data_IF_858269500627
#
_entry.id   IF_858269500627
#
_cell.length_a   1.000
_cell.length_b   1.000
_cell.length_c   1.000
_cell.angle_alpha   90.00
_cell.angle_beta   90.00
_cell.angle_gamma   90.00
#
_symmetry.space_group_name_H-M   'P 1'
#
loop_
_entity.id
_entity.type
_entity.pdbx_description
1 polymer ?
#
# COMPACT_ATOMS: atom_id res chain seq x y z
N UNK A 1 -3.45 22.04 23.06
CA UNK A 1 -2.32 20.42 22.19
C UNK A 1 -3.67 20.39 21.57
N UNK A 2 -3.36 21.13 20.21
CA UNK A 2 -4.11 21.13 19.05
C UNK A 2 -3.63 19.95 18.34
N UNK A 3 -3.90 19.12 18.19
CA UNK A 3 -3.67 17.69 17.04
C UNK A 3 -4.18 18.41 15.52
N UNK A 4 -2.82 18.77 15.05
CA UNK A 4 -2.76 18.85 13.55
C UNK A 4 -2.87 17.73 12.93
N UNK A 5 -3.73 17.49 12.29
CA UNK A 5 -4.61 16.33 11.32
C UNK A 5 -3.79 16.62 10.75
N UNK A 6 -2.75 15.57 10.30
CA UNK A 6 -1.98 15.56 9.41
C UNK A 6 -2.51 14.59 8.03
N UNK A 7 -3.17 15.44 7.06
CA UNK A 7 -3.64 15.03 6.00
C UNK A 7 -2.56 14.32 5.19
N UNK A 8 -2.00 13.34 5.69
CA UNK A 8 -1.30 12.34 4.12
C UNK A 8 -2.08 12.30 3.28
N UNK A 9 -2.02 12.75 2.39
CA UNK A 9 -2.80 12.24 0.95
C UNK A 9 -1.82 11.06 0.89
N UNK A 10 -2.31 10.06 1.00
CA UNK A 10 -2.17 8.57 0.10
C UNK A 10 -2.55 8.82 -1.32
N UNK A 11 -2.24 8.15 -1.62
CA UNK A 11 -2.40 8.59 -3.83
C UNK A 11 -4.06 7.68 -3.54
N UNK A 12 -5.20 8.42 -3.56
CA UNK A 12 -6.51 8.62 -4.04
C UNK A 12 -7.41 9.78 -3.76
N UNK A 13 -6.90 10.30 -4.98
CA UNK A 13 -8.52 11.26 -5.05
C UNK A 13 -8.28 12.93 -4.46
N UNK A 14 -7.44 13.44 -5.45
CA UNK A 14 -7.28 14.68 -5.51
C UNK A 14 -8.53 15.65 -6.27
N UNK A 15 -9.84 14.46 -6.85
CA UNK A 15 -11.13 15.04 -6.98
C UNK A 15 -11.97 15.38 -6.38
N UNK A 16 -11.99 15.55 -5.14
CA UNK A 16 -13.38 16.22 -4.10
C UNK A 16 -12.83 17.65 -3.49
N UNK A 17 -11.62 18.21 -4.18
CA UNK A 17 -11.49 19.43 -3.73
C UNK A 17 -12.29 20.43 -4.79
N UNK A 18 -13.39 21.60 -4.42
CA UNK A 18 -13.47 22.49 -4.96
C UNK A 18 -12.58 23.25 -6.00
N UNK A 19 -12.41 23.35 -7.29
CA UNK A 19 -11.41 24.05 -8.04
C UNK A 19 -11.98 25.92 -7.44
N UNK A 20 -10.41 26.26 -7.35
CA UNK A 20 -10.68 27.88 -6.96
C UNK A 20 -11.48 28.46 -7.66
N UNK A 21 -12.49 29.09 -6.96
CA UNK A 21 -13.73 29.93 -8.17
C UNK A 21 -13.45 30.68 -8.29
N UNK A 22 -12.44 31.60 -7.84
CA UNK A 22 -12.12 33.25 -8.16
C UNK A 22 -10.57 33.34 -7.53
N UNK A 23 -9.87 33.14 -9.17
CA UNK A 23 -8.05 33.12 -9.09
C UNK A 23 -7.66 33.84 -9.79
N UNK A 24 -5.79 33.93 -9.84
CA UNK A 24 -5.66 34.48 -10.78
C UNK A 24 -4.46 33.43 -11.37
N UNK A 25 -4.43 33.03 -12.60
CA UNK A 25 -4.00 32.31 -13.33
C UNK A 25 -2.25 33.04 -12.94
N UNK A 26 -1.37 32.01 -12.56
CA UNK A 26 0.35 31.99 -12.70
C UNK A 26 1.04 31.25 -13.93
N UNK A 27 1.71 31.71 -14.98
CA UNK A 27 2.11 30.75 -15.57
C UNK A 27 3.68 31.30 -15.57
N UNK A 28 4.61 29.80 -15.40
CA UNK A 28 5.47 29.82 -15.52
C UNK A 28 6.06 28.80 -16.64
N UNK A 29 6.65 29.25 -17.51
CA UNK A 29 6.86 28.63 -18.68
C UNK A 29 5.62 27.76 -19.12
N UNK A 30 5.09 26.20 -19.32
CA UNK A 30 4.19 25.63 -19.82
C UNK A 30 3.40 25.19 -18.39
N UNK A 31 3.68 25.52 -17.04
CA UNK A 31 2.71 25.22 -15.75
C UNK A 31 2.12 26.40 -15.61
N UNK A 32 0.89 26.36 -15.29
CA UNK A 32 -0.22 27.23 -15.24
C UNK A 32 -0.94 26.71 -13.51
N UNK A 33 -0.93 27.78 -13.02
CA UNK A 33 -2.00 27.49 -12.19
C UNK A 33 -2.86 28.04 -11.62
N UNK A 34 -4.11 27.81 -10.87
CA UNK A 34 -4.81 29.21 -10.40
C UNK A 34 -4.59 29.17 -8.70
N UNK A 35 -3.96 30.51 -8.66
CA UNK A 35 -3.95 30.81 -7.65
C UNK A 35 -4.95 31.42 -6.60
N UNK A 36 -5.80 31.67 -5.34
CA UNK A 36 -6.90 32.56 -4.85
C UNK A 36 -6.44 34.07 -4.86
N UNK A 37 -7.42 34.34 -5.72
CA UNK A 37 -7.65 36.03 -5.05
C UNK A 37 -6.76 36.83 -4.02
N UNK A 38 -6.90 36.11 -2.49
CA UNK A 38 -6.86 36.95 -1.64
C UNK A 38 -5.34 36.50 -1.29
N UNK A 39 -4.29 35.25 -2.02
CA UNK A 39 -3.42 35.15 -1.94
C UNK A 39 -2.38 36.40 -2.63
N UNK A 40 -2.36 37.15 -3.47
CA UNK A 40 -2.11 38.01 -3.83
C UNK A 40 -0.77 38.67 -3.26
N UNK A 41 -1.23 39.27 -1.56
CA UNK A 41 -0.20 39.92 -0.84
C UNK A 41 0.27 39.15 0.48
N UNK A 42 -0.16 37.67 0.48
CA UNK A 42 0.12 36.72 1.52
C UNK A 42 0.91 35.40 0.66
N UNK A 43 1.46 35.37 -0.63
CA UNK A 43 2.52 34.44 -0.80
C UNK A 43 3.62 35.32 -1.65
N UNK A 44 4.59 34.78 -1.45
CA UNK A 44 6.00 34.88 -2.07
C UNK A 44 6.49 33.67 -3.17
N UNK A 45 6.66 33.83 -4.31
CA UNK A 45 6.80 32.68 -5.48
C UNK A 45 8.22 33.35 -5.64
N UNK A 46 8.96 32.26 -5.81
CA UNK A 46 10.61 32.41 -6.61
C UNK A 46 10.53 31.25 -7.43
N UNK A 47 11.16 31.51 -8.81
CA UNK A 47 11.08 30.21 -9.85
C UNK A 47 12.72 30.26 -9.28
N UNK A 48 12.89 29.13 -10.12
CA UNK A 48 14.44 28.54 -10.66
C UNK A 48 14.08 28.02 -11.87
N UNK A 49 15.10 26.79 -12.10
CA UNK A 49 15.51 26.46 -13.87
C UNK A 49 14.39 24.95 -13.86
N UNK A 50 13.93 24.56 -12.77
CA UNK A 50 12.55 23.34 -12.71
C UNK A 50 11.60 23.84 -12.44
N UNK A 51 11.49 25.02 -11.98
CA UNK A 51 9.88 24.84 -11.55
C UNK A 51 9.86 26.26 -10.82
N UNK A 52 8.85 26.25 -9.63
CA UNK A 52 8.34 27.53 -8.81
C UNK A 52 8.13 26.79 -7.60
N UNK A 53 8.35 27.15 -6.61
CA UNK A 53 7.98 27.70 -5.57
C UNK A 53 7.12 28.57 -4.46
N UNK A 54 6.33 28.52 -4.15
CA UNK A 54 5.39 29.27 -3.17
C UNK A 54 5.82 29.10 -1.31
N UNK A 55 5.73 29.95 -1.23
CA UNK A 55 5.89 30.44 0.30
C UNK A 55 4.76 31.36 0.98
N UNK A 56 4.34 31.41 2.41
CA UNK A 56 3.67 32.07 3.03
C UNK A 56 4.63 33.33 2.87
N UNK A 57 3.85 34.89 2.84
CA UNK A 57 4.91 35.80 2.75
C UNK A 57 5.21 36.47 4.06
N UNK A 58 4.74 36.04 4.87
CA UNK A 58 5.28 36.52 6.31
C UNK A 58 6.04 35.99 7.12
N UNK A 59 6.57 34.67 7.00
CA UNK A 59 7.39 33.61 7.02
C UNK A 59 8.62 34.47 6.62
N UNK A 60 8.46 34.10 5.25
CA UNK A 60 9.51 34.05 4.41
C UNK A 60 10.38 35.09 4.39
N UNK A 61 9.50 36.56 4.82
CA UNK A 61 10.43 37.88 5.36
C UNK A 61 10.66 38.19 6.66
N UNK A 62 10.70 36.76 7.51
CA UNK A 62 11.57 36.35 8.67
C UNK A 62 12.84 35.49 8.27
N UNK A 63 12.76 34.85 7.85
CA UNK A 63 13.85 34.17 7.18
C UNK A 63 13.76 33.27 5.66
N UNK A 64 14.39 33.36 4.82
CA UNK A 64 14.37 33.16 3.63
C UNK A 64 14.55 31.85 3.42
N UNK A 65 13.68 31.24 2.77
CA UNK A 65 13.09 29.47 2.63
C UNK A 65 11.74 29.05 3.69
N UNK A 66 11.25 30.06 5.17
CA UNK A 66 10.41 29.75 5.82
C UNK A 66 8.97 30.01 5.12
N UNK A 67 8.47 29.41 5.67
CA UNK A 67 7.02 29.32 5.15
C UNK A 67 6.87 28.54 3.98
N UNK A 68 7.54 27.73 3.39
CA UNK A 68 7.18 26.83 2.21
C UNK A 68 5.82 26.21 2.14
N UNK A 69 4.58 26.21 1.02
CA UNK A 69 3.70 25.47 0.77
C UNK A 69 3.59 24.66 -0.05
N UNK A 70 4.36 25.34 -0.96
CA UNK A 70 4.64 23.83 -1.69
C UNK A 70 5.29 24.67 -3.17
N UNK A 71 5.74 23.55 -4.31
CA UNK A 71 6.38 23.67 -5.45
C UNK A 71 6.01 23.09 -6.43
N UNK A 72 5.56 23.56 -7.54
CA UNK A 72 5.70 22.86 -9.02
C UNK A 72 6.35 21.90 -9.84
N UNK A 73 7.11 21.59 -9.91
CA UNK A 73 9.06 21.36 -10.56
C UNK A 73 8.61 20.47 -11.57
N UNK A 74 9.36 20.50 -12.74
CA UNK A 74 9.60 19.34 -13.74
C UNK A 74 11.03 18.48 -14.02
N UNK A 75 10.99 17.26 -13.34
CA UNK A 75 12.07 16.72 -13.65
C UNK A 75 11.99 15.19 -15.41
N UNK A 76 13.14 14.94 -15.28
CA UNK A 76 13.40 13.80 -16.53
C UNK A 76 13.35 12.60 -16.24
N UNK A 77 13.37 12.44 -14.07
CA UNK A 77 13.32 11.38 -13.93
C UNK A 77 12.34 10.89 -12.84
N UNK A 78 12.01 9.87 -12.80
CA UNK A 78 10.39 9.67 -11.86
C UNK A 78 10.94 9.38 -10.10
N UNK A 79 10.35 10.10 -9.44
CA UNK A 79 10.70 10.45 -7.46
C UNK A 79 9.49 9.46 -7.26
N UNK A 80 9.88 8.34 -6.93
CA UNK A 80 8.74 8.35 -6.10
C UNK A 80 9.57 8.14 -4.31
N UNK A 81 9.88 8.52 -3.30
CA UNK A 81 10.82 8.93 -2.43
C UNK A 81 10.24 8.62 -1.52
N UNK A 82 8.14 8.85 -1.44
CA UNK A 82 7.91 8.89 -0.13
C UNK A 82 6.94 10.49 0.01
N UNK A 83 6.34 10.81 0.94
CA UNK A 83 5.45 11.48 1.54
C UNK A 83 6.29 12.91 0.93
N UNK A 84 4.86 13.59 0.40
CA UNK A 84 5.46 15.05 -0.06
C UNK A 84 5.67 15.26 -1.65
N UNK A 85 5.80 14.42 -2.33
CA UNK A 85 5.96 14.10 -4.11
C UNK A 85 5.14 13.73 -4.40
N UNK A 86 4.50 14.42 -5.25
CA UNK A 86 3.44 14.19 -5.72
C UNK A 86 3.41 14.34 -7.59
N UNK A 87 3.27 13.57 -8.52
CA UNK A 87 3.63 13.22 -9.76
C UNK A 87 1.93 13.71 -10.11
N UNK A 88 1.83 14.59 -10.77
CA UNK A 88 -0.01 15.36 -11.46
C UNK A 88 -0.01 15.55 -12.91
N UNK A 89 1.10 15.42 -13.34
CA UNK A 89 0.81 15.12 -14.96
C UNK A 89 2.67 14.35 -15.57
N UNK A 90 2.54 14.08 -16.83
CA UNK A 90 3.30 13.78 -17.34
C UNK A 90 3.04 13.44 -18.93
N UNK A 91 4.37 13.59 -19.83
CA UNK A 91 4.12 13.47 -21.41
C UNK A 91 4.77 12.33 -21.91
N UNK A 92 4.22 12.11 -23.13
CA UNK A 92 5.23 10.67 -23.80
C UNK A 92 6.34 10.87 -23.75
N UNK A 93 6.92 12.32 -24.20
CA UNK A 93 8.56 12.28 -24.25
C UNK A 93 9.14 12.41 -22.72
N UNK A 94 8.83 11.99 -21.58
CA UNK A 94 9.35 11.54 -20.61
C UNK A 94 9.43 12.60 -19.51
N UNK A 95 8.76 13.83 -19.89
CA UNK A 95 8.90 15.06 -18.84
C UNK A 95 7.72 14.77 -17.96
N UNK A 96 8.18 15.26 -16.98
CA UNK A 96 7.50 14.88 -15.74
C UNK A 96 7.18 15.76 -14.92
N UNK A 97 5.72 16.26 -14.40
CA UNK A 97 5.19 17.49 -13.35
C UNK A 97 4.57 17.09 -12.48
N UNK A 98 5.45 17.94 -11.18
CA UNK A 98 5.61 17.32 -9.51
C UNK A 98 4.87 18.58 -9.28
N UNK A 99 4.05 18.03 -7.86
CA UNK A 99 3.91 18.98 -6.58
C UNK A 99 4.41 18.41 -5.70
N UNK A 100 5.43 19.63 -5.00
CA UNK A 100 5.94 19.25 -3.91
C UNK A 100 5.53 19.81 -2.71
N UNK A 101 5.37 19.00 -1.54
CA UNK A 101 4.85 19.80 -0.57
C UNK A 101 5.78 19.28 0.68
N UNK A 102 5.80 20.61 2.14
CA UNK A 102 6.61 19.94 2.88
C UNK A 102 5.56 18.64 3.80
N UNK A 103 6.35 18.16 4.32
CA UNK A 103 6.30 16.93 4.84
C UNK A 103 5.98 17.13 6.45
N UNK A 104 6.53 18.57 7.09
CA UNK A 104 6.35 19.17 8.09
C UNK A 104 6.16 20.73 8.28
N UNK A 105 5.56 21.33 9.73
CA UNK A 105 5.28 22.50 9.76
C UNK A 105 7.04 23.25 9.03
N UNK A 106 6.46 24.31 8.31
CA UNK A 106 7.47 24.49 6.97
C UNK A 106 6.87 26.79 7.70
N UNK A 107 6.50 26.86 8.75
CA UNK A 107 6.89 29.07 9.23
C UNK A 107 7.11 28.63 10.24
N UNK A 108 6.99 30.12 10.69
CA UNK A 108 7.61 30.23 12.16
C UNK A 108 6.18 30.65 12.81
N UNK A 109 6.58 29.49 13.79
CA UNK A 109 6.29 28.76 14.96
C UNK A 109 5.64 29.68 16.41
N UNK A 110 6.54 30.69 16.02
CA UNK A 110 6.65 31.89 17.66
C UNK A 110 5.39 32.84 17.17
N UNK A 111 4.49 32.73 16.09
CA UNK A 111 3.58 33.78 16.07
C UNK A 111 2.54 33.27 15.75
N UNK A 112 1.20 32.79 16.55
CA UNK A 112 0.19 32.27 16.00
C UNK A 112 -0.72 33.05 15.14
N UNK A 113 -0.45 33.79 14.44
CA UNK A 113 -1.53 34.34 13.45
C UNK A 113 -0.49 33.89 12.40
N UNK A 114 0.55 33.64 12.29
CA UNK A 114 1.36 33.28 11.11
C UNK A 114 0.84 31.92 10.74
N UNK A 115 1.11 31.09 12.04
CA UNK A 115 0.53 29.66 12.25
C UNK A 115 -0.90 29.49 11.56
N UNK A 116 -1.45 30.24 11.90
CA UNK A 116 -3.45 30.05 11.48
C UNK A 116 -3.20 30.47 10.26
N UNK A 117 -2.55 31.33 9.69
CA UNK A 117 -2.77 31.44 8.01
C UNK A 117 -1.67 30.73 7.61
N UNK A 118 -0.71 29.89 7.66
CA UNK A 118 0.08 29.26 6.87
C UNK A 118 -0.99 28.16 7.05
N UNK A 119 -1.60 27.53 8.29
CA UNK A 119 -2.32 26.32 7.98
C UNK A 119 -3.90 26.32 7.04
N UNK A 120 -4.23 27.58 7.11
CA UNK A 120 -5.45 28.05 5.94
C UNK A 120 -4.89 27.80 4.50
N UNK A 121 -3.77 28.56 4.03
CA UNK A 121 -2.93 28.63 2.86
C UNK A 121 -2.72 26.74 2.65
N UNK A 122 -2.12 25.99 3.71
CA UNK A 122 -1.94 24.97 3.48
C UNK A 122 -3.44 23.65 2.68
N UNK A 123 -4.53 23.95 3.37
CA UNK A 123 -5.56 23.65 3.09
C UNK A 123 -6.15 23.89 1.74
N UNK A 124 -5.54 24.68 1.03
CA UNK A 124 -5.90 25.66 -0.49
C UNK A 124 -4.99 24.93 -1.63
N UNK A 125 -4.01 24.06 -0.85
CA UNK A 125 -2.89 23.67 -1.92
C UNK A 125 -3.17 22.81 -3.25
N UNK A 126 -4.49 21.99 -2.45
CA UNK A 126 -4.94 20.94 -2.93
C UNK A 126 -5.81 21.76 -4.30
N UNK A 127 -6.62 22.46 -3.88
CA UNK A 127 -7.19 23.21 -5.17
C UNK A 127 -6.34 23.95 -5.72
N UNK A 128 -5.46 24.38 -5.63
CA UNK A 128 -4.33 24.83 -6.77
C UNK A 128 -3.68 23.52 -7.31
N UNK A 129 -3.54 22.63 -6.55
CA UNK A 129 -3.02 21.45 -7.56
C UNK A 129 -3.78 21.19 -8.72
N UNK A 130 -5.41 20.90 -8.26
CA UNK A 130 -6.14 20.85 -8.95
C UNK A 130 -6.46 21.42 -10.35
N UNK A 131 -5.76 22.73 -10.30
CA UNK A 131 -6.29 23.90 -11.49
C UNK A 131 -5.35 23.42 -12.15
N UNK A 132 -4.04 23.08 -11.90
CA UNK A 132 -2.75 22.86 -13.01
C UNK A 132 -3.22 22.63 -14.77
N UNK A 133 -2.46 23.39 -15.20
CA UNK A 133 -3.28 23.43 -16.89
C UNK A 133 -1.24 23.11 -17.33
N UNK A 134 -0.90 21.92 -18.22
CA UNK A 134 0.22 22.04 -18.65
C UNK A 134 -0.11 22.16 -20.16
N UNK A 135 0.95 22.97 -20.82
CA UNK A 135 0.95 23.84 -22.36
C UNK A 135 1.74 22.63 -22.84
N UNK A 136 1.46 21.49 -23.42
CA UNK A 136 2.71 20.78 -23.89
C UNK A 136 1.26 19.21 -25.13
N UNK A 137 2.20 18.96 -25.81
CA UNK A 137 1.41 17.79 -26.53
C UNK A 137 1.28 16.70 -26.03
N UNK A 138 0.72 15.56 -25.74
CA UNK A 138 -0.25 14.50 -25.17
C UNK A 138 0.43 14.30 -23.72
N UNK A 139 -0.31 15.20 -22.83
CA UNK A 139 -0.06 15.84 -21.34
C UNK A 139 -1.19 14.79 -20.20
N UNK A 140 -0.61 13.67 -20.11
CA UNK A 140 -1.55 13.02 -18.89
C UNK A 140 -1.80 13.20 -17.45
N UNK A 141 -3.10 13.36 -16.92
CA UNK A 141 -3.46 13.61 -15.84
C UNK A 141 -3.64 12.81 -15.06
N UNK A 142 -3.43 11.37 -15.31
CA UNK A 142 -4.04 10.57 -14.76
C UNK A 142 -3.14 9.28 -14.01
N UNK A 143 -1.68 9.85 -13.41
CA UNK A 143 -0.64 9.46 -12.95
C UNK A 143 -1.17 8.50 -11.58
N UNK A 144 -2.02 8.84 -10.67
CA UNK A 144 -2.50 8.15 -9.66
C UNK A 144 -3.38 7.10 -9.90
N UNK A 145 -3.86 6.88 -10.98
CA UNK A 145 -4.58 5.38 -11.58
C UNK A 145 -3.27 4.25 -11.70
N UNK A 146 -1.83 4.28 -12.02
CA UNK A 146 -0.98 3.71 -12.31
C UNK A 146 -0.05 3.35 -10.72
N UNK A 147 0.27 1.80 -10.64
CA UNK A 147 1.20 1.99 -10.08
C UNK A 147 2.85 2.28 -10.32
N UNK A 148 2.61 1.83 -11.38
CA UNK A 148 4.32 2.67 -11.93
C UNK A 148 3.99 3.43 -13.55
N UNK A 149 3.73 4.29 -12.85
CA UNK A 149 2.69 5.76 -13.99
C UNK A 149 3.83 5.72 -15.15
N UNK A 150 5.19 5.93 -15.03
CA UNK A 150 6.17 6.05 -16.32
C UNK A 150 6.78 4.99 -16.99
N UNK A 151 5.87 3.47 -16.44
CA UNK A 151 6.58 2.36 -16.59
C UNK A 151 6.60 2.05 -18.35
N UNK A 152 5.59 3.01 -18.66
CA UNK A 152 6.06 2.30 -20.22
C UNK A 152 6.58 3.41 -21.21
N UNK A 153 7.21 4.40 -20.47
CA UNK A 153 7.99 5.61 -21.26
C UNK A 153 9.65 6.15 -20.87
N UNK A 154 9.49 5.71 -19.43
CA UNK A 154 10.95 5.57 -18.63
C UNK A 154 11.32 4.34 -18.31
N UNK A 155 12.50 4.48 -17.99
CA UNK A 155 13.39 3.03 -17.26
C UNK A 155 13.35 3.32 -15.82
N UNK A 156 12.91 2.81 -14.94
CA UNK A 156 12.49 2.76 -13.44
C UNK A 156 13.88 1.91 -13.07
N UNK A 157 13.98 2.42 -11.47
CA UNK A 157 15.23 2.06 -10.83
C UNK A 157 15.03 1.23 -9.49
N UNK A 158 15.74 0.42 -8.90
CA UNK A 158 15.39 -0.29 -7.90
C UNK A 158 15.34 0.64 -6.38
N UNK A 159 15.59 1.75 -6.66
CA UNK A 159 15.09 2.90 -5.86
C UNK A 159 13.73 3.67 -5.96
N UNK A 160 13.22 3.64 -7.13
CA UNK A 160 11.82 4.12 -7.70
C UNK A 160 10.73 3.17 -7.14
N UNK A 161 11.39 1.79 -6.86
CA UNK A 161 10.80 0.92 -6.96
C UNK A 161 10.40 0.16 -5.26
N UNK A 162 11.52 0.86 -4.24
CA UNK A 162 11.77 0.11 -2.83
C UNK A 162 10.89 0.39 -2.05
N UNK A 163 10.41 1.32 -2.14
CA UNK A 163 9.08 1.50 -1.04
C UNK A 163 7.61 0.45 -1.76
N UNK A 164 7.26 -0.22 -2.94
CA UNK A 164 6.16 -1.24 -2.95
C UNK A 164 6.59 -1.72 -2.22
N UNK A 165 5.02 -2.32 -1.87
CA UNK A 165 4.89 -3.59 -1.36
C UNK A 165 5.20 -4.45 -2.24
N UNK A 166 5.18 -6.01 -1.80
CA UNK A 166 5.21 -6.79 -2.42
C UNK A 166 3.69 -7.44 -3.70
N UNK A 167 2.52 -6.55 -3.51
CA UNK A 167 1.11 -6.64 -3.52
C UNK A 167 1.06 -6.02 -5.07
N UNK A 168 2.00 -4.03 -4.32
CA UNK A 168 1.83 -3.41 -5.63
C UNK A 168 3.59 -3.63 -6.71
N UNK A 169 4.40 -4.56 -5.91
CA UNK A 169 5.58 -5.11 -7.73
C UNK A 169 4.26 -6.10 -8.15
N UNK A 170 3.62 -6.90 -7.75
CA UNK A 170 2.67 -7.70 -8.84
C UNK A 170 1.89 -7.15 -9.47
N UNK A 171 0.87 -5.81 -8.92
CA UNK A 171 0.30 -5.19 -9.92
C UNK A 171 1.05 -4.73 -10.94
N UNK A 172 1.92 -3.78 -10.71
CA UNK A 172 3.10 -3.29 -11.07
C UNK A 172 3.57 -4.20 -12.45
N UNK A 173 3.92 -5.30 -12.19
CA UNK A 173 4.46 -6.22 -13.68
C UNK A 173 3.05 -6.49 -14.37
N UNK A 174 1.86 -6.48 -13.93
CA UNK A 174 0.69 -6.73 -14.35
C UNK A 174 0.16 -5.89 -14.99
N UNK A 175 0.54 -4.47 -14.83
CA UNK A 175 0.23 -3.48 -15.09
C UNK A 175 0.55 -3.01 -16.73
N UNK A 176 1.82 -3.70 -16.82
CA UNK A 176 2.61 -3.59 -18.26
C UNK A 176 1.60 -4.00 -19.02
N UNK A 177 1.81 -5.56 -18.97
CA UNK A 177 0.51 -6.04 -19.89
C UNK A 177 -0.83 -5.59 -20.48
N UNK A 178 -1.52 -5.37 -19.08
CA UNK A 178 -2.70 -4.50 -18.66
C UNK A 178 -3.00 -3.38 -19.85
N UNK A 179 -1.59 -2.79 -19.86
CA UNK A 179 -1.61 -1.06 -20.53
C UNK A 179 -2.04 -1.87 -22.15
N UNK A 180 -1.30 -3.05 -22.24
CA UNK A 180 -1.57 -3.75 -23.69
C UNK A 180 -2.91 -4.62 -23.76
N UNK A 181 -3.87 -4.41 -23.08
CA UNK A 181 -5.08 -5.15 -23.01
C UNK A 181 -5.37 -6.55 -22.78
N UNK A 182 -4.13 -6.95 -22.04
CA UNK A 182 -4.45 -8.93 -21.59
C UNK A 182 -5.81 -8.61 -20.52
N UNK A 183 -6.06 -9.65 -20.54
CA UNK A 183 -7.11 -10.46 -19.81
C UNK A 183 -6.18 -11.17 -18.70
N UNK A 184 -6.87 -11.36 -17.39
CA UNK A 184 -6.72 -11.65 -16.09
C UNK A 184 -7.63 -13.42 -16.12
N UNK A 185 -7.12 -14.14 -15.95
CA UNK A 185 -7.64 -15.33 -15.37
C UNK A 185 -7.83 -15.25 -13.95
N UNK A 186 -6.71 -14.72 -13.01
CA UNK A 186 -6.73 -14.23 -11.89
C UNK A 186 -7.98 -12.99 -11.48
N UNK A 187 -8.51 -13.65 -11.24
CA UNK A 187 -9.96 -12.51 -10.24
C UNK A 187 -9.88 -11.07 -9.86
N UNK A 188 -8.97 -11.46 -8.95
CA UNK A 188 -8.30 -10.04 -8.45
C UNK A 188 -7.35 -8.96 -9.46
N UNK A 189 -6.27 -9.10 -10.34
CA UNK A 189 -6.01 -8.70 -11.33
C UNK A 189 -6.84 -8.05 -13.10
N UNK A 190 -8.27 -8.93 -12.70
CA UNK A 190 -8.85 -8.64 -13.66
C UNK A 190 -10.12 -7.60 -13.11
N UNK A 191 -10.13 -7.77 -11.81
CA UNK A 191 -11.06 -6.81 -11.00
C UNK A 191 -10.19 -5.79 -10.55
N UNK A 192 -9.05 -5.30 -10.59
CA UNK A 192 -8.18 -4.17 -10.38
C UNK A 192 -8.44 -3.39 -11.61
N UNK A 193 -8.14 -4.06 -12.87
CA UNK A 193 -7.58 -3.61 -14.24
C UNK A 193 -9.09 -3.00 -14.77
N UNK A 194 -10.52 -3.81 -14.19
CA UNK A 194 -11.51 -3.56 -14.79
C UNK A 194 -11.76 -2.12 -14.48
N UNK A 195 -11.31 -1.82 -13.40
CA UNK A 195 -11.78 -0.96 -12.30
C UNK A 195 -10.98 0.29 -13.10
N UNK A 196 -9.99 0.33 -13.48
CA UNK A 196 -8.66 1.45 -14.00
C UNK A 196 -9.41 1.97 -15.48
N UNK A 197 -9.82 3.41 -15.28
CA UNK A 197 -10.64 3.94 -16.52
C UNK A 197 -10.04 4.12 -17.77
N UNK A 198 -8.62 3.78 -17.90
CA UNK A 198 -7.80 3.35 -18.94
C UNK A 198 -7.31 2.30 -19.27
N UNK A 199 -7.41 1.10 -18.56
CA UNK A 199 -7.41 -0.34 -19.41
C UNK A 199 -8.97 -0.21 -19.55
N UNK A 200 -8.29 -1.46 -20.89
CA UNK A 200 -9.26 -1.85 -22.10
C UNK A 200 -8.75 -3.40 -22.88
N UNK A 201 -9.33 -4.00 -22.46
CA UNK A 201 -9.56 -5.60 -22.53
C UNK A 201 -9.25 -5.75 -24.29
N UNK A 202 -8.11 -6.10 -24.88
CA UNK A 202 -7.97 -6.36 -26.20
C UNK A 202 -8.49 -8.09 -26.54
N UNK A 203 -10.14 -8.33 -26.65
CA UNK A 203 -10.29 -9.37 -27.02
C UNK A 203 -9.42 -9.88 -27.68
N UNK A 204 -8.77 -11.18 -27.29
CA UNK A 204 -7.84 -12.51 -27.88
C UNK A 204 -6.74 -12.47 -28.24
N UNK A 205 -6.21 -11.51 -27.98
CA UNK A 205 -4.60 -11.86 -28.38
C UNK A 205 -3.90 -11.35 -26.62
N UNK A 206 -3.35 -11.83 -26.24
CA UNK A 206 -2.57 -11.51 -25.54
C UNK A 206 -1.36 -10.87 -25.67
N UNK A 207 -1.03 -10.17 -25.26
CA UNK A 207 0.65 -9.12 -25.02
C UNK A 207 1.37 -10.24 -24.65
N UNK A 208 2.35 -11.22 -25.34
CA UNK A 208 3.29 -11.36 -24.41
C UNK A 208 4.11 -10.80 -24.52
N UNK A 209 5.23 -11.02 -24.11
CA UNK A 209 6.67 -10.23 -23.80
C UNK A 209 7.44 -10.13 -25.31
N UNK A 210 6.58 -10.09 -26.14
CA UNK A 210 6.82 -10.48 -27.47
C UNK A 210 6.52 -8.31 -28.23
N UNK A 211 5.17 -8.23 -27.49
CA UNK A 211 5.00 -6.88 -28.09
C UNK A 211 5.09 -6.06 -27.03
N UNK A 212 5.84 -5.93 -25.69
CA UNK A 212 6.36 -4.53 -25.16
C UNK A 212 7.61 -4.22 -25.63
N UNK A 213 7.60 -2.85 -25.37
CA UNK A 213 8.62 -2.21 -25.93
C UNK A 213 9.99 -2.32 -24.97
N UNK A 214 11.11 -1.92 -25.61
CA UNK A 214 12.68 -2.50 -24.85
C UNK A 214 12.28 -1.56 -22.91
N UNK A 215 11.96 -0.50 -23.04
CA UNK A 215 11.51 0.28 -21.95
C UNK A 215 10.53 -1.12 -20.57
N UNK A 216 9.61 -0.88 -21.36
CA UNK A 216 8.95 -2.16 -20.82
C UNK A 216 9.39 -3.24 -20.50
N UNK A 217 10.19 -4.21 -21.20
CA UNK A 217 10.49 -5.11 -21.03
C UNK A 217 11.58 -5.28 -19.52
N UNK A 218 12.28 -4.10 -20.01
CA UNK A 218 13.22 -3.83 -18.62
C UNK A 218 12.74 -3.67 -17.81
N UNK A 219 12.02 -2.79 -17.83
CA UNK A 219 11.35 -2.18 -16.28
C UNK A 219 10.48 -3.81 -16.03
N UNK A 220 9.71 -4.39 -16.27
CA UNK A 220 9.38 -5.65 -16.22
C UNK A 220 10.28 -6.60 -15.63
N UNK A 221 11.19 -6.61 -16.05
CA UNK A 221 12.58 -7.94 -15.81
C UNK A 221 13.10 -7.05 -14.57
N UNK A 222 13.33 -6.23 -14.10
CA UNK A 222 13.46 -5.33 -13.03
C UNK A 222 12.25 -5.47 -12.09
N UNK A 223 10.95 -5.37 -12.20
CA UNK A 223 9.89 -5.70 -11.09
C UNK A 223 10.01 -6.77 -10.45
N UNK A 224 9.92 -7.92 -11.99
CA UNK A 224 10.14 -9.26 -11.24
C UNK A 224 11.22 -9.66 -10.36
N UNK A 225 12.44 -9.08 -10.52
CA UNK A 225 13.94 -9.30 -9.97
C UNK A 225 13.76 -8.88 -8.58
N UNK A 226 12.82 -7.73 -8.47
CA UNK A 226 12.22 -7.09 -7.02
C UNK A 226 11.52 -7.90 -6.71
N UNK A 227 10.62 -8.53 -7.04
CA UNK A 227 9.45 -9.22 -6.50
C UNK A 227 10.11 -10.40 -5.95
N UNK A 228 11.43 -10.76 -6.63
CA UNK A 228 12.08 -12.49 -6.23
C UNK A 228 12.84 -12.19 -4.75
N UNK A 229 13.77 -10.75 -4.95
CA UNK A 229 14.57 -10.54 -3.83
C UNK A 229 13.53 -10.41 -2.97
N UNK A 230 12.65 -9.82 -2.83
CA UNK A 230 11.41 -9.74 -1.59
C UNK A 230 10.66 -10.80 -0.91
N UNK A 231 10.80 -12.18 -2.06
CA UNK A 231 9.96 -12.92 -1.96
C UNK A 231 11.60 -13.91 -0.61
N UNK A 232 12.56 -13.47 -1.38
CA UNK A 232 13.78 -14.14 -0.91
C UNK A 232 13.99 -13.28 0.71
N UNK A 233 13.79 -12.50 1.04
CA UNK A 233 14.17 -11.57 1.98
C UNK A 233 12.89 -11.92 2.91
N UNK A 234 11.75 -12.24 2.75
CA UNK A 234 10.51 -12.53 3.28
C UNK A 234 10.57 -14.10 2.94
N UNK A 235 11.10 -14.79 3.78
CA UNK A 235 10.98 -16.31 3.47
C UNK A 235 9.77 -16.74 4.21
N UNK A 236 9.03 -15.58 4.79
CA UNK A 236 7.74 -15.75 5.78
C UNK A 236 6.28 -14.99 5.25
N UNK A 237 5.06 -15.39 4.90
CA UNK A 237 4.58 -16.85 5.25
C UNK A 237 5.00 -18.34 5.14
N UNK A 238 5.33 -19.34 5.26
CA UNK A 238 6.09 -20.48 5.10
C UNK A 238 4.95 -21.48 5.00
N UNK A 239 4.67 -22.13 4.49
CA UNK A 239 3.88 -23.73 4.38
C UNK A 239 4.67 -24.50 4.59
N UNK A 240 3.94 -25.19 5.57
CA UNK A 240 4.28 -26.61 6.03
C UNK A 240 3.40 -27.69 6.18
N UNK A 241 3.56 -29.28 5.41
CA UNK A 241 2.42 -30.18 5.34
C UNK A 241 2.28 -30.59 6.31
N UNK A 242 0.86 -30.76 6.61
CA UNK A 242 0.15 -31.38 8.38
C UNK A 242 0.82 -32.84 8.00
N UNK A 243 0.70 -33.34 9.08
CA UNK A 243 1.04 -34.75 9.36
C UNK A 243 2.34 -35.24 9.35
N UNK A 244 3.68 -33.84 8.67
CA UNK A 244 4.79 -34.15 8.73
C UNK A 244 5.48 -33.06 9.93
N UNK A 245 6.49 -33.85 10.52
CA UNK A 245 7.52 -32.84 11.35
C UNK A 245 8.46 -32.09 11.06
N UNK A 246 8.65 -30.45 10.81
CA UNK A 246 9.41 -29.74 10.39
C UNK A 246 10.25 -29.29 11.55
N UNK A 247 11.80 -28.86 11.11
CA UNK A 247 12.73 -28.05 12.46
C UNK A 247 12.45 -26.74 11.70
N UNK A 248 11.78 -25.59 12.56
CA UNK A 248 12.01 -24.36 12.56
C UNK A 248 12.16 -23.77 13.53
N UNK A 249 13.05 -22.47 13.69
CA UNK A 249 13.28 -21.62 14.43
C UNK A 249 12.46 -20.74 14.87
N UNK A 250 11.75 -21.76 15.97
CA UNK A 250 10.33 -20.37 15.92
C UNK A 250 10.73 -19.28 17.67
N UNK A 251 11.76 -19.38 17.69
CA UNK A 251 12.50 -18.41 18.84
C UNK A 251 13.50 -18.27 17.81
N UNK A 252 14.10 -16.66 18.10
CA UNK A 252 15.41 -16.02 17.45
C UNK A 252 16.79 -16.21 18.95
N UNK A 253 16.61 -17.60 18.95
CA UNK A 253 17.56 -18.32 19.77
C UNK A 253 18.97 -18.79 18.99
N UNK A 254 18.65 -19.26 17.43
CA UNK A 254 19.10 -20.40 16.45
C UNK A 254 19.36 -21.58 16.70
N UNK A 255 17.85 -21.96 17.84
CA UNK A 255 17.90 -23.45 17.90
C UNK A 255 16.21 -23.72 16.95
N UNK A 256 16.57 -24.73 16.56
CA UNK A 256 15.14 -25.43 15.71
C UNK A 256 14.71 -26.21 16.59
N UNK A 257 12.94 -26.23 16.47
CA UNK A 257 12.40 -26.86 17.33
C UNK A 257 11.31 -27.55 16.01
N UNK A 258 11.28 -29.06 17.01
CA UNK A 258 10.28 -29.93 15.84
C UNK A 258 9.02 -29.79 15.98
N UNK A 259 8.29 -28.85 15.00
CA UNK A 259 7.11 -28.87 15.01
C UNK A 259 6.33 -29.50 13.86
N UNK A 260 4.65 -29.72 14.51
CA UNK A 260 3.98 -31.13 13.65
C UNK A 260 2.69 -30.54 14.01
N UNK A 261 1.74 -30.39 12.65
CA UNK A 261 0.14 -29.95 12.67
C UNK A 261 -0.46 -31.27 12.97
N UNK A 262 -1.71 -31.52 13.25
CA UNK A 262 -2.14 -33.13 12.90
C UNK A 262 -3.61 -32.30 12.98
N UNK A 263 -4.30 -32.91 12.43
CA UNK A 263 -6.11 -32.98 12.39
C UNK A 263 -6.50 -34.21 12.29
N UNK A 264 -7.38 -35.09 13.59
CA UNK A 264 -8.09 -35.99 13.30
C UNK A 264 -9.50 -35.83 13.65
N UNK A 265 -9.88 -36.76 13.61
CA UNK A 265 -11.53 -37.33 13.74
C UNK A 265 -12.63 -36.24 12.59
N UNK A 266 -13.84 -35.96 12.86
CA UNK A 266 -14.74 -35.52 11.77
C UNK A 266 -15.82 -34.80 12.79
N UNK A 267 -15.81 -33.50 12.28
CA UNK A 267 -17.38 -32.98 12.51
C UNK A 267 -17.31 -32.75 13.98
N UNK A 268 -17.97 -32.62 15.07
CA UNK A 268 -17.77 -32.13 16.50
C UNK A 268 -16.42 -33.00 17.32
N UNK A 269 -16.04 -34.03 16.56
CA UNK A 269 -14.90 -35.21 17.24
C UNK A 269 -13.50 -34.41 16.85
N UNK A 270 -13.62 -33.69 15.90
CA UNK A 270 -12.15 -32.43 15.51
C UNK A 270 -11.17 -32.61 16.39
N UNK A 271 -10.07 -33.22 16.52
CA UNK A 271 -9.21 -32.68 17.78
C UNK A 271 -7.83 -32.25 16.79
N UNK A 272 -7.53 -31.10 16.80
CA UNK A 272 -6.11 -30.23 15.87
C UNK A 272 -5.20 -29.98 17.45
N UNK A 273 -4.28 -30.77 16.77
CA UNK A 273 -2.96 -30.97 17.84
C UNK A 273 -1.86 -30.00 17.14
N UNK A 274 -1.54 -29.11 17.39
CA UNK A 274 0.28 -29.10 17.35
C UNK A 274 0.76 -29.66 18.25
N UNK A 275 2.31 -29.89 18.12
CA UNK A 275 3.22 -30.69 18.52
C UNK A 275 4.66 -29.91 18.02
N UNK A 276 5.24 -29.29 19.70
CA UNK A 276 6.58 -28.77 19.41
C UNK A 276 7.62 -29.67 20.37
N UNK A 277 8.23 -30.14 19.89
CA UNK A 277 9.88 -30.64 20.51
C UNK A 277 9.04 -31.58 21.43
N UNK A 278 7.84 -32.43 21.18
CA UNK A 278 7.16 -33.59 21.61
C UNK A 278 5.99 -33.35 22.43
N UNK A 279 6.01 -32.06 22.76
CA UNK A 279 5.41 -31.32 23.46
C UNK A 279 3.89 -30.96 22.46
N UNK A 280 2.76 -32.05 23.18
CA UNK A 280 1.47 -31.95 22.21
C UNK A 280 0.28 -31.02 22.77
N UNK A 281 -0.02 -29.88 22.16
CA UNK A 281 -1.00 -29.01 22.41
C UNK A 281 -2.43 -29.48 21.54
N UNK A 282 -3.67 -29.41 22.24
CA UNK A 282 -4.91 -29.41 21.99
C UNK A 282 -5.24 -27.99 21.55
N UNK A 283 -5.86 -27.77 20.56
CA UNK A 283 -5.98 -26.19 20.43
C UNK A 283 -7.31 -26.13 20.94
N UNK A 284 -7.96 -27.20 20.75
CA UNK A 284 -9.77 -27.00 21.66
C UNK A 284 -9.02 -26.33 22.86
N UNK A 285 -8.19 -26.06 23.55
CA UNK A 285 -7.97 -25.48 24.67
C UNK A 285 -7.84 -23.99 25.03
N UNK A 286 -7.90 -23.13 23.72
CA UNK A 286 -7.42 -22.14 22.92
C UNK A 286 -8.33 -21.70 22.37
N UNK A 287 -8.99 -22.33 21.44
CA UNK A 287 -10.14 -21.77 20.58
C UNK A 287 -10.77 -22.79 20.23
N UNK A 288 -11.94 -22.80 19.64
CA UNK A 288 -12.91 -23.43 19.07
C UNK A 288 -13.06 -23.66 17.33
N UNK A 289 -12.45 -24.57 17.14
CA UNK A 289 -12.50 -24.62 15.51
C UNK A 289 -13.86 -25.30 15.31
N UNK A 290 -14.33 -25.04 13.58
CA UNK A 290 -15.72 -25.40 13.30
C UNK A 290 -14.85 -26.57 11.96
N UNK A 291 -14.58 -26.15 11.39
CA UNK A 291 -13.49 -26.98 10.16
C UNK A 291 -12.38 -26.55 9.72
N UNK A 292 -11.31 -27.08 10.57
CA UNK A 292 -10.11 -26.98 10.76
C UNK A 292 -9.48 -27.61 9.30
N UNK A 293 -8.74 -26.48 8.61
CA UNK A 293 -7.74 -26.81 7.46
C UNK A 293 -6.93 -28.06 8.00
N UNK A 294 -6.74 -29.32 7.36
CA UNK A 294 -6.33 -30.88 7.41
C UNK A 294 -4.86 -30.80 6.76
N UNK A 295 -4.63 -30.06 5.60
CA UNK A 295 -3.18 -30.36 4.62
C UNK A 295 -1.74 -29.56 4.80
N UNK A 296 -1.97 -28.23 5.70
CA UNK A 296 -1.12 -27.51 5.90
C UNK A 296 -1.11 -26.70 7.50
N UNK A 297 -0.39 -26.44 7.99
CA UNK A 297 -0.13 -25.14 8.95
C UNK A 297 0.71 -24.09 8.52
N UNK A 298 1.35 -22.78 8.72
CA UNK A 298 2.01 -22.09 8.10
C UNK A 298 3.00 -21.22 9.68
N UNK A 299 3.94 -20.90 9.08
CA UNK A 299 4.79 -19.93 9.99
C UNK A 299 4.97 -18.46 9.31
N UNK A 300 4.67 -18.14 10.36
CA UNK A 300 4.94 -16.32 9.76
C UNK A 300 5.78 -15.16 10.59
N UNK A 301 6.11 -14.11 10.17
CA UNK A 301 6.91 -13.61 11.12
C UNK A 301 5.80 -12.07 11.55
N UNK A 302 5.37 -12.01 12.27
CA UNK A 302 4.31 -11.33 12.57
C UNK A 302 5.39 -10.17 13.74
N UNK A 303 5.67 -8.76 12.97
CA UNK A 303 6.36 -7.85 13.42
C UNK A 303 6.03 -7.19 14.72
N UNK A 304 6.39 -7.25 15.94
CA UNK A 304 5.78 -6.36 17.37
C UNK A 304 5.91 -5.07 17.00
N UNK A 305 5.20 -4.52 17.13
CA UNK A 305 4.63 -3.31 17.51
C UNK A 305 5.28 -2.20 16.26
N UNK A 306 4.63 -1.70 15.50
CA UNK A 306 4.77 -0.41 14.16
C UNK A 306 5.40 0.63 15.54
N UNK A 307 6.56 0.56 14.45
CA UNK A 307 7.90 1.25 15.24
C UNK A 307 8.58 1.07 15.99
N UNK A 308 8.73 -0.16 16.97
CA UNK A 308 9.89 -0.71 17.38
C UNK A 308 10.08 -2.09 16.79
N UNK A 309 10.98 -1.58 15.71
CA UNK A 309 11.39 -3.30 14.84
C UNK A 309 12.45 -3.85 15.58
N UNK A 310 12.96 -3.23 16.82
CA UNK A 310 14.41 -3.87 17.68
C UNK A 310 13.31 -5.39 18.37
N UNK A 311 12.91 -5.04 19.10
CA UNK A 311 11.65 -6.62 19.52
C UNK A 311 10.96 -7.72 19.01
N UNK A 312 12.32 -8.33 17.67
CA UNK A 312 11.77 -9.52 17.62
C UNK A 312 12.19 -10.54 18.77
N UNK A 313 10.88 -11.10 18.73
CA UNK A 313 10.69 -12.38 19.19
C UNK A 313 10.56 -13.67 18.95
N UNK A 314 10.89 -13.90 17.52
CA UNK A 314 10.77 -15.04 16.85
C UNK A 314 9.04 -15.15 15.70
N UNK A 315 8.76 -16.48 15.34
CA UNK A 315 8.27 -16.88 14.54
C UNK A 315 6.38 -17.49 15.36
N UNK A 316 5.89 -16.55 14.73
CA UNK A 316 4.48 -17.28 14.97
C UNK A 316 3.74 -18.42 13.98
N UNK A 317 3.21 -19.18 14.95
CA UNK A 317 2.28 -20.20 13.71
C UNK A 317 0.97 -19.88 13.64
N UNK A 318 0.67 -20.11 12.21
CA UNK A 318 -0.57 -20.09 12.04
C UNK A 318 -1.89 -21.27 11.19
N UNK A 319 -2.82 -21.42 11.94
CA UNK A 319 -3.79 -22.69 11.59
C UNK A 319 -5.16 -21.90 11.23
N UNK A 320 -5.47 -22.87 9.66
CA UNK A 320 -6.59 -22.11 9.10
C UNK A 320 -8.03 -23.26 9.74
N UNK A 321 -9.18 -22.39 9.76
CA UNK A 321 -10.70 -22.47 9.90
C UNK A 321 -11.21 -22.36 8.82
N UNK A 322 -11.62 -23.36 7.95
CA UNK A 322 -12.78 -22.71 7.52
C UNK A 322 -14.47 -22.17 7.57
N UNK A 323 -14.34 -22.46 8.96
CA UNK A 323 -15.67 -21.91 9.39
C UNK A 323 -16.88 -22.58 8.85
N UNK A 324 -18.20 -21.97 9.34
CA UNK A 324 -19.23 -22.14 9.01
C UNK A 324 -20.22 -20.82 8.17
N UNK A 325 -19.33 -20.05 8.06
CA UNK A 325 -19.70 -19.12 6.95
C UNK A 325 -19.33 -18.86 5.40
N UNK A 326 -17.98 -19.72 5.68
CA UNK A 326 -17.40 -19.51 4.17
C UNK A 326 -16.20 -18.67 4.07
N UNK A 327 -15.81 -17.91 4.97
CA UNK A 327 -15.29 -16.95 5.06
C UNK A 327 -14.10 -17.52 5.39
N UNK A 328 -14.08 -18.33 6.11
CA UNK A 328 -12.76 -18.62 7.05
C UNK A 328 -12.32 -18.14 8.22
N UNK A 329 -11.33 -18.35 9.04
CA UNK A 329 -10.11 -17.78 9.91
C UNK A 329 -8.81 -17.99 9.99
N UNK A 330 -8.33 -17.42 9.84
CA UNK A 330 -6.67 -17.55 10.64
C UNK A 330 -6.45 -17.17 12.06
N UNK A 331 -6.20 -18.51 12.86
CA UNK A 331 -5.47 -17.98 14.04
C UNK A 331 -4.27 -18.03 14.58
N UNK A 332 -3.14 -17.34 14.98
CA UNK A 332 -2.08 -17.34 15.56
C UNK A 332 -1.89 -17.41 16.08
N UNK A 333 -0.65 -18.59 16.55
CA UNK A 333 0.00 -19.02 18.27
C UNK A 333 1.44 -18.44 17.99
N UNK A 334 1.87 -18.00 19.24
CA UNK A 334 3.33 -17.82 19.51
C UNK A 334 3.78 -19.15 20.39
N UNK A 335 5.36 -19.60 20.34
CA UNK A 335 5.51 -20.17 21.30
C UNK A 335 7.08 -20.09 21.64
N UNK A 336 7.52 -19.89 23.05
CA UNK A 336 8.19 -19.43 24.23
C UNK A 336 8.81 -20.04 24.86
N UNK A 337 8.66 -21.16 24.53
CA UNK A 337 8.86 -22.29 26.14
C UNK A 337 7.35 -23.10 26.54
N UNK A 338 5.97 -22.28 25.98
CA UNK A 338 5.01 -22.89 26.14
C UNK A 338 4.17 -22.07 24.89
N UNK A 339 2.77 -22.21 24.97
CA UNK A 339 1.78 -22.41 23.29
C UNK A 339 1.13 -21.10 24.00
N UNK A 340 0.81 -19.91 23.40
CA UNK A 340 0.16 -18.59 23.52
C UNK A 340 -1.03 -18.57 22.26
N UNK A 341 -2.29 -18.43 22.20
CA UNK A 341 -2.84 -18.03 21.23
C UNK A 341 -2.74 -16.34 21.27
N UNK A 342 -2.69 -15.85 20.47
CA UNK A 342 -2.41 -14.10 20.04
C UNK A 342 -3.74 -14.01 19.55
N UNK A 343 -4.46 -14.70 18.92
CA UNK A 343 -5.83 -13.87 18.27
C UNK A 343 -6.09 -14.55 17.01
N UNK A 344 -6.88 -14.08 16.08
CA UNK A 344 -7.65 -14.59 15.01
C UNK A 344 -7.98 -13.23 13.76
N UNK A 345 -7.87 -13.58 12.47
CA UNK A 345 -8.11 -12.39 11.53
C UNK A 345 -9.16 -12.98 10.42
N UNK A 346 -9.84 -12.62 10.14
CA UNK A 346 -10.80 -13.79 9.47
C UNK A 346 -9.76 -13.84 7.87
N UNK A 347 -10.66 -14.67 7.15
CA UNK A 347 -10.06 -15.33 5.68
C UNK A 347 -8.49 -15.86 5.64
N UNK A 348 -8.07 -16.15 4.79
CA UNK A 348 -6.57 -17.21 4.81
C UNK A 348 -6.00 -15.95 3.86
N UNK A 349 -4.88 -15.06 4.49
CA UNK A 349 -3.94 -14.49 4.31
C UNK A 349 -3.48 -15.28 3.13
N UNK A 350 -2.51 -16.01 3.84
CA UNK A 350 -1.37 -17.32 3.70
C UNK A 350 -1.84 -18.45 1.94
N UNK A 351 -3.12 -18.30 2.11
CA UNK A 351 -3.33 -19.83 0.98
C UNK A 351 -3.86 -18.81 -0.27
N UNK A 352 -4.89 -18.26 -0.06
CA UNK A 352 -5.23 -18.29 -1.78
C UNK A 352 -5.81 -16.39 -2.10
N UNK A 353 -4.46 -16.44 -2.88
CA UNK A 353 -4.21 -14.75 -3.77
C UNK A 353 -5.49 -14.72 -4.89
N UNK A 354 -5.66 -16.12 -5.46
CA UNK A 354 -6.97 -16.04 -6.38
C UNK A 354 -8.23 -16.00 -5.45
N UNK A 355 -8.54 -16.26 -4.54
CA UNK A 355 -9.83 -15.89 -3.66
C UNK A 355 -10.19 -14.45 -2.98
N UNK A 356 -8.96 -13.68 -3.62
CA UNK A 356 -9.12 -11.90 -3.31
C UNK A 356 -8.60 -11.99 -1.57
N UNK A 357 -7.88 -12.58 -1.02
CA UNK A 357 -7.10 -11.92 -0.48
C UNK A 357 -5.51 -12.21 -0.87
N UNK A 358 -4.98 -10.65 -0.52
CA UNK A 358 -3.56 -10.58 -0.46
C UNK A 358 -3.00 -10.72 1.01
N UNK A 359 -1.43 -11.72 0.90
CA UNK A 359 -0.79 -11.90 1.98
C UNK A 359 -0.04 -10.61 2.05
N UNK A 360 0.58 -10.49 3.19
CA UNK A 360 1.48 -9.92 4.35
C UNK A 360 2.31 -9.05 3.26
N UNK A 361 2.48 -7.74 3.79
CA UNK A 361 2.72 -6.84 3.21
C UNK A 361 4.38 -6.71 3.07
N UNK A 362 5.18 -7.21 3.86
CA UNK A 362 6.32 -7.37 4.36
C UNK A 362 6.91 -6.40 4.68
N UNK A 363 6.36 -5.09 5.04
CA UNK A 363 6.43 -4.15 6.39
C UNK A 363 6.06 -4.45 7.63
N UNK A 364 6.68 -4.87 8.28
CA UNK A 364 6.48 -4.79 9.67
C UNK A 364 5.83 -5.74 9.64
N UNK A 365 5.11 -6.47 9.36
CA UNK A 365 4.26 -7.72 10.14
C UNK A 365 3.29 -6.58 10.16
N UNK A 366 2.74 -5.87 9.49
CA UNK A 366 1.35 -5.88 9.34
C UNK A 366 0.83 -6.65 8.09
N UNK A 367 -0.34 -7.52 8.68
CA UNK A 367 -0.69 -8.11 7.14
C UNK A 367 -1.82 -6.96 6.39
N UNK A 368 -1.32 -6.86 5.28
CA UNK A 368 -2.83 -6.57 4.41
C UNK A 368 -4.03 -7.82 4.16
N UNK A 369 -5.06 -7.83 4.48
CA UNK A 369 -6.31 -8.48 4.32
C UNK A 369 -7.07 -7.88 3.31
N UNK A 370 -6.81 -8.61 2.00
CA UNK A 370 -7.53 -8.02 0.74
C UNK A 370 -8.61 -8.90 0.47
N UNK A 371 -9.78 -8.98 0.57
CA UNK A 371 -10.80 -10.18 0.06
C UNK A 371 -11.93 -9.47 -0.17
N UNK A 372 -12.42 -10.28 -1.61
CA UNK A 372 -13.62 -10.03 -2.38
C UNK A 372 -15.22 -10.29 -1.57
N UNK A 373 -15.40 -9.35 -1.55
CA UNK A 373 -16.82 -9.69 -0.53
C UNK A 373 -17.91 -9.60 -1.34
N UNK A 374 -18.50 -10.69 -1.82
CA UNK A 374 -19.42 -11.44 -2.90
C UNK A 374 -20.86 -10.62 -2.71
N UNK A 375 -21.10 -10.47 -0.91
CA UNK A 375 -22.21 -9.67 -0.41
C UNK A 375 -22.25 -7.77 -1.34
N UNK A 376 -21.30 -6.78 -0.88
CA UNK A 376 -21.23 -5.76 -1.82
C UNK A 376 -20.74 -5.92 -2.65
N UNK A 377 -20.54 -6.80 -3.41
CA UNK A 377 -19.40 -6.66 -4.92
C UNK A 377 -17.99 -5.72 -4.39
N UNK A 378 -17.54 -6.17 -3.72
CA UNK A 378 -16.48 -4.88 -3.28
C UNK A 378 -15.00 -5.73 -3.12
N UNK A 379 -14.14 -5.19 -3.09
CA UNK A 379 -13.01 -5.67 -2.55
C UNK A 379 -12.73 -5.00 -1.40
N UNK A 380 -12.18 -5.62 0.17
CA UNK A 380 -12.23 -4.97 1.25
C UNK A 380 -10.42 -4.99 1.42
N UNK A 381 -10.04 -4.13 1.80
CA UNK A 381 -8.92 -4.07 2.60
C UNK A 381 -8.68 -4.32 3.90
N UNK A 382 -8.32 -4.75 5.04
CA UNK A 382 -7.95 -4.66 6.57
C UNK A 382 -6.59 -4.55 7.19
N UNK A 383 -6.26 -4.19 8.17
CA UNK A 383 -4.98 -4.22 8.46
C UNK A 383 -4.85 -5.22 10.08
N UNK A 384 -3.71 -5.78 9.86
CA UNK A 384 -3.99 -6.65 11.20
C UNK A 384 -2.42 -6.65 11.72
N UNK A 385 -1.80 -6.46 13.30
CA UNK A 385 -0.56 -6.32 13.26
C UNK A 385 -0.94 -7.23 14.86
N UNK A 386 0.33 -7.57 15.16
CA UNK A 386 0.81 -8.04 16.69
C UNK A 386 1.73 -6.99 17.22
N UNK A 387 0.36 -6.88 18.44
CA UNK A 387 0.80 -6.10 19.68
C UNK A 387 1.44 -7.28 21.20
N UNK A 388 2.90 -7.00 21.25
CA UNK A 388 3.62 -7.54 22.10
C UNK A 388 3.19 -7.40 23.04
N UNK A 389 3.31 -5.89 23.68
CA UNK A 389 2.55 -5.28 25.24
C UNK A 389 1.29 -6.29 25.69
N UNK A 390 0.12 -6.09 24.83
CA UNK A 390 -0.76 -7.09 25.14
C UNK A 390 -1.14 -8.44 24.43
N UNK A 391 -0.05 -8.80 23.90
CA UNK A 391 0.06 -10.19 23.61
C UNK A 391 -1.21 -10.72 22.63
N UNK A 392 -1.51 -10.12 21.56
CA UNK A 392 -2.61 -10.23 20.50
C UNK A 392 -2.14 -9.61 19.41
N UNK A 393 -3.12 -10.57 18.43
CA UNK A 393 -3.69 -9.22 17.26
C UNK A 393 -4.57 -8.13 17.18
N UNK A 394 -4.51 -7.24 16.88
CA UNK A 394 -5.05 -5.91 16.89
C UNK A 394 -5.41 -5.61 15.02
N UNK A 395 -6.52 -4.99 15.13
CA UNK A 395 -6.95 -4.69 13.76
C UNK A 395 -6.88 -3.10 14.04
N UNK A 396 -7.23 -2.68 12.64
CA UNK A 396 -7.09 -0.99 12.74
C UNK A 396 -8.44 -0.76 12.59
N UNK A 397 -8.61 0.30 13.85
CA UNK A 397 -10.03 0.68 14.39
C UNK A 397 -10.29 1.21 13.00
N UNK A 398 -12.42 0.60 12.53
CA UNK A 398 -12.75 1.33 11.69
C UNK A 398 -12.97 0.58 10.24
N UNK A 399 -12.34 -0.26 10.08
CA UNK A 399 -12.68 -1.05 8.53
C UNK A 399 -12.04 -1.44 7.93
N UNK A 400 -12.53 -2.55 7.34
CA UNK A 400 -12.23 -2.49 6.03
C UNK A 400 -12.52 -1.76 5.01
N UNK A 401 -11.63 -0.94 4.36
CA UNK A 401 -11.64 -0.09 3.66
C UNK A 401 -11.77 -0.72 2.13
N UNK A 402 -12.97 0.10 1.08
CA UNK A 402 -12.61 -0.20 -0.14
C UNK A 402 -11.62 0.14 -0.63
N UNK A 403 -10.59 -0.71 -1.18
CA UNK A 403 -9.74 -1.05 -1.92
C UNK A 403 -8.95 0.06 -3.12
N UNK A 404 -10.38 0.17 -3.58
CA UNK A 404 -10.63 1.16 -4.63
C UNK A 404 -11.84 1.77 -4.79
N UNK A 405 -11.36 2.99 -4.02
CA UNK A 405 -12.54 4.32 -4.04
C UNK A 405 -12.73 4.70 -5.49
N UNK A 406 -12.03 4.16 -6.57
CA UNK A 406 -11.93 5.50 -7.82
C UNK A 406 -12.68 4.01 -8.60
N UNK A 407 -12.57 2.83 -7.99
CA UNK A 407 -13.33 1.42 -8.66
C UNK A 407 -14.29 1.04 -7.68
N UNK A 408 -15.28 1.70 -7.54
CA UNK A 408 -16.31 1.62 -6.83
C UNK A 408 -17.06 0.47 -8.11
N UNK A 409 -17.01 -0.61 -7.88
CA UNK A 409 -18.18 -1.48 -8.18
C UNK A 409 -19.51 -0.90 -8.08
N UNK A 410 -20.25 0.19 -8.85
CA UNK A 410 -21.24 0.61 -9.13
C UNK A 410 -22.33 -0.40 -8.81
N UNK A 411 -22.91 -0.70 -7.52
CA UNK A 411 -24.03 -1.36 -7.27
C UNK A 411 -24.62 -1.61 -8.22
N UNK A 412 -24.71 -3.02 -9.08
CA UNK A 412 -25.36 -3.46 -10.03
C UNK A 412 -26.48 -3.93 -9.18
N UNK A 413 -27.77 -2.61 -9.30
CA UNK A 413 -29.25 -3.08 -8.31
C UNK A 413 -29.24 -4.00 -8.95
#
# INVERSE_FOLDING_TARGET
MLLAGMLILTGCGAKNSSPVENGKDYTWNDITVMLPEDWADRCTIKEDENGFTIYQTASYEKMEGLGYLCSFEKSDAWMNYGAGENLIAYTEDGTLYYLMQPTDVACDTEDQTIVEEYGSMMEEVTAIASSVKIDADDVHYDADQYVVPVGAILPVTEENLSDLSEQELYLAANEIYARHGKTFDDTYLQAHFDACSWYTPAGGATAGDAGLSEIEQANLKLIKAMQTAYEAEHIYPKSYSAGETAEIALLDNGVLNEVSYTVTGKGEQTVCTLTIDGTAYDLAEYIQMHAPVADAFYVTDLVENIGTPEEDDGLEIAVLDEGTDGIGTTHFFKYDGDLYYLGEVGGFPFRDRNAGFSGFNGQGGVMDLIRYDKPTDCILQGYAWYNSSEKKIEHADGGLYSYYEPCKLEHKG
#
